data_IF_776755946530
#
_entry.id   IF_776755946530
#
_cell.length_a   1.000
_cell.length_b   1.000
_cell.length_c   1.000
_cell.angle_alpha   90.00
_cell.angle_beta   90.00
_cell.angle_gamma   90.00
#
_symmetry.space_group_name_H-M   'P 1'
#
loop_
_entity.id
_entity.type
_entity.pdbx_description
1 polymer ?
#
# COMPACT_ATOMS: atom_id res chain seq x y z
N UNK A 1 28.01 43.51 3.30
CA UNK A 1 26.59 43.48 3.00
C UNK A 1 25.59 42.41 2.00
N UNK A 2 25.80 41.17 2.62
CA UNK A 2 25.71 39.82 1.84
C UNK A 2 26.18 38.86 2.62
N UNK A 3 24.45 38.47 3.43
CA UNK A 3 24.30 37.27 3.45
C UNK A 3 24.16 36.57 2.71
N UNK A 4 23.36 35.36 2.16
CA UNK A 4 23.53 34.18 2.72
C UNK A 4 23.08 33.37 1.95
N UNK A 5 23.98 31.83 1.50
CA UNK A 5 23.44 30.55 0.44
C UNK A 5 21.84 30.08 1.21
N UNK A 6 21.18 30.21 0.96
CA UNK A 6 19.53 29.35 0.88
C UNK A 6 18.59 28.39 0.04
N UNK A 7 19.32 27.12 -1.02
CA UNK A 7 18.91 26.71 -1.91
C UNK A 7 18.98 25.05 -0.75
N UNK A 8 17.79 24.98 -0.13
CA UNK A 8 18.16 23.52 0.30
C UNK A 8 16.89 23.39 1.44
N UNK A 9 15.56 23.25 0.97
CA UNK A 9 14.60 22.85 1.25
C UNK A 9 13.79 21.64 0.30
N UNK A 10 13.93 21.62 -0.93
CA UNK A 10 13.39 20.41 -1.78
C UNK A 10 13.39 19.00 -1.57
N UNK A 11 14.04 18.59 -0.62
CA UNK A 11 14.26 17.43 -0.32
C UNK A 11 12.86 16.70 0.95
N UNK A 12 12.61 17.74 1.45
CA UNK A 12 11.47 17.30 2.28
C UNK A 12 9.83 16.94 1.98
N UNK A 13 9.95 17.69 0.84
CA UNK A 13 8.13 17.42 0.79
C UNK A 13 7.93 16.04 -0.27
N UNK A 14 8.46 15.38 -0.62
CA UNK A 14 8.88 14.19 -1.43
C UNK A 14 8.80 13.33 -0.89
N UNK A 15 9.95 13.00 0.84
CA UNK A 15 9.37 12.06 2.02
C UNK A 15 8.69 12.12 2.43
N UNK A 16 7.66 13.05 2.85
CA UNK A 16 6.45 13.55 3.63
C UNK A 16 5.42 12.41 2.69
N UNK A 17 5.46 12.40 1.48
CA UNK A 17 4.65 12.17 0.48
C UNK A 17 4.64 11.04 0.61
N UNK A 18 5.92 10.27 0.07
CA UNK A 18 5.75 8.76 0.06
C UNK A 18 5.39 8.09 1.75
N UNK A 19 6.02 8.60 2.88
CA UNK A 19 5.10 8.39 3.82
C UNK A 19 3.60 8.53 4.40
N UNK A 20 3.13 9.36 3.64
CA UNK A 20 1.78 9.44 4.03
C UNK A 20 1.22 8.07 3.20
N UNK A 21 1.70 8.15 1.57
CA UNK A 21 1.24 6.92 1.10
C UNK A 21 1.35 5.72 1.67
N UNK A 22 2.47 5.29 2.60
CA UNK A 22 2.80 3.86 3.13
C UNK A 22 1.38 4.05 3.90
N UNK A 23 1.45 4.99 4.88
CA UNK A 23 -0.24 5.19 6.05
C UNK A 23 -1.26 4.87 5.26
N UNK A 24 -1.55 5.58 4.25
CA UNK A 24 -2.80 5.23 3.24
C UNK A 24 -2.63 3.82 3.04
N UNK A 25 -1.72 2.97 2.35
CA UNK A 25 -1.89 2.04 1.97
C UNK A 25 -1.63 0.93 3.41
N UNK A 26 -1.14 1.51 4.31
CA UNK A 26 -1.46 0.49 5.71
C UNK A 26 -2.51 0.51 5.94
N UNK A 27 -3.47 1.68 5.60
CA UNK A 27 -4.71 1.61 6.16
C UNK A 27 -5.59 1.15 5.37
N UNK A 28 -5.66 0.75 4.14
CA UNK A 28 -6.32 -0.18 3.49
C UNK A 28 -6.45 -2.09 3.54
N UNK A 29 -4.48 -2.04 3.78
CA UNK A 29 -4.36 -3.06 3.80
C UNK A 29 -4.95 -3.35 5.51
N UNK A 30 -4.93 -2.35 6.35
CA UNK A 30 -5.63 -2.78 7.98
C UNK A 30 -7.43 -3.24 7.43
N UNK A 31 -8.11 -2.30 6.60
CA UNK A 31 -9.54 -2.31 6.71
C UNK A 31 -9.57 -3.92 5.84
N UNK A 32 -8.66 -4.51 4.93
CA UNK A 32 -8.79 -5.31 3.91
C UNK A 32 -8.75 -6.47 4.77
N UNK A 33 -7.57 -6.27 6.71
CA UNK A 33 -7.87 -8.06 7.37
C UNK A 33 -8.64 -7.53 8.01
N UNK A 34 -9.20 -6.15 8.61
CA UNK A 34 -10.71 -6.66 9.19
C UNK A 34 -11.28 -7.09 8.70
N UNK A 35 -11.80 -6.71 7.45
CA UNK A 35 -12.68 -7.49 6.19
C UNK A 35 -12.92 -8.84 5.87
N UNK A 36 -11.79 -9.29 6.12
CA UNK A 36 -10.86 -10.60 6.49
C UNK A 36 -11.62 -11.55 7.59
N UNK A 37 -11.27 -11.48 8.41
CA UNK A 37 -11.41 -11.77 9.59
C UNK A 37 -12.49 -11.13 10.42
N UNK A 38 -13.64 -10.39 10.13
CA UNK A 38 -14.47 -10.13 10.77
C UNK A 38 -15.66 -10.75 9.48
N UNK A 39 -15.03 -11.86 8.77
CA UNK A 39 -16.11 -12.11 7.65
C UNK A 39 -16.40 -13.49 7.83
N UNK A 40 -15.44 -13.97 9.18
CA UNK A 40 -14.84 -15.85 8.86
C UNK A 40 -14.16 -15.95 7.36
N UNK A 41 -13.38 -15.42 6.99
CA UNK A 41 -12.74 -15.57 5.87
C UNK A 41 -13.41 -15.48 4.85
N UNK A 42 -14.47 -14.54 4.68
CA UNK A 42 -15.46 -13.99 3.69
C UNK A 42 -16.63 -15.25 3.76
N UNK A 43 -16.76 -16.94 4.32
CA UNK A 43 -18.23 -17.52 4.81
C UNK A 43 -19.19 -16.79 4.89
N UNK A 44 -19.08 -15.76 5.48
CA UNK A 44 -20.26 -14.62 6.12
C UNK A 44 -20.44 -12.82 5.14
N UNK A 45 -19.50 -13.03 4.02
CA UNK A 45 -19.80 -12.29 3.76
C UNK A 45 -21.08 -11.79 2.65
N UNK A 46 -21.67 -10.97 2.97
CA UNK A 46 -22.87 -10.43 1.64
C UNK A 46 -21.97 -10.00 1.01
N UNK A 47 -23.21 -10.02 -0.19
CA UNK A 47 -22.86 -9.36 -1.84
C UNK A 47 -22.25 -8.11 -1.37
N UNK A 48 -22.70 -7.22 -0.47
CA UNK A 48 -22.35 -5.65 -0.61
C UNK A 48 -20.73 -5.55 0.25
N UNK A 49 -20.77 -7.20 1.05
CA UNK A 49 -19.46 -6.84 1.79
C UNK A 49 -18.07 -7.29 0.62
N UNK A 50 -18.84 -8.48 -0.21
CA UNK A 50 -17.46 -8.87 -1.15
C UNK A 50 -17.55 -7.91 -2.15
N UNK A 51 -18.26 -6.53 -2.59
CA UNK A 51 -18.09 -5.45 -3.10
C UNK A 51 -17.03 -4.61 -2.84
N UNK A 52 -17.50 -4.14 -1.52
CA UNK A 52 -16.68 -3.47 -1.11
C UNK A 52 -14.98 -3.86 -0.58
N UNK A 53 -14.52 -5.40 -0.37
CA UNK A 53 -13.65 -5.75 -0.29
C UNK A 53 -13.26 -5.61 -1.76
N UNK A 54 -13.30 -6.06 -2.75
CA UNK A 54 -13.15 -5.84 -4.22
C UNK A 54 -12.87 -4.17 -4.75
N UNK A 55 -13.73 -3.29 -4.00
CA UNK A 55 -13.06 -1.96 -4.19
C UNK A 55 -12.14 -1.30 -3.13
N UNK A 56 -11.41 -2.06 -2.44
CA UNK A 56 -10.40 -2.04 -1.10
C UNK A 56 -8.93 -2.20 -2.56
N UNK A 57 -9.24 -3.87 -2.57
CA UNK A 57 -8.41 -4.37 -3.61
C UNK A 57 -7.86 -3.83 -4.77
N UNK A 58 -8.81 -3.06 -5.32
CA UNK A 58 -8.45 -2.38 -6.65
C UNK A 58 -7.92 -0.80 -6.27
N UNK A 59 -7.91 -0.35 -5.50
CA UNK A 59 -7.27 0.88 -4.73
C UNK A 59 -5.71 0.17 -4.01
N UNK A 60 -5.51 -1.13 -3.50
CA UNK A 60 -4.66 -1.23 -2.99
C UNK A 60 -3.94 -2.10 -4.87
N UNK A 61 -4.12 -2.42 -5.60
CA UNK A 61 -3.69 -2.55 -6.92
C UNK A 61 -2.90 -1.51 -7.71
N UNK A 62 -4.00 -0.40 -7.55
CA UNK A 62 -3.53 0.83 -8.22
C UNK A 62 -2.60 1.64 -7.58
N UNK A 63 -1.96 1.55 -6.02
CA UNK A 63 -1.28 1.60 -4.81
C UNK A 63 0.20 0.69 -5.55
N UNK A 64 -0.15 -0.13 -6.36
CA UNK A 64 0.77 -1.56 -6.50
C UNK A 64 2.07 -0.65 -7.24
N UNK A 65 3.41 -0.30 -6.49
CA UNK A 65 4.61 0.23 -7.58
C UNK A 65 4.86 -0.91 -8.34
N UNK A 66 4.59 -2.74 -8.50
CA UNK A 66 5.05 -3.69 -8.88
C UNK A 66 3.68 -3.77 -9.81
N UNK A 67 3.90 -3.18 -10.93
CA UNK A 67 2.35 -3.70 -11.61
C UNK A 67 2.83 -4.71 -12.48
N UNK A 68 4.02 -5.61 -12.64
CA UNK A 68 4.27 -6.44 -13.66
C UNK A 68 5.08 -7.71 -12.46
N UNK A 69 4.48 -8.33 -11.76
CA UNK A 69 5.18 -9.04 -10.37
C UNK A 69 5.79 -10.12 -11.07
N UNK A 70 6.04 -10.46 -12.01
CA UNK A 70 7.12 -11.45 -12.60
C UNK A 70 8.35 -10.51 -13.23
N UNK A 71 8.41 -9.21 -13.63
CA UNK A 71 9.38 -7.97 -13.75
C UNK A 71 10.26 -7.89 -12.73
N UNK A 72 10.01 -7.88 -11.14
CA UNK A 72 10.96 -7.24 -10.54
C UNK A 72 11.12 -8.77 -9.60
N UNK A 73 11.64 -10.07 -9.99
CA UNK A 73 12.24 -11.02 -9.50
C UNK A 73 13.23 -10.80 -8.22
N UNK A 74 14.22 -9.59 -8.96
CA UNK A 74 15.12 -9.04 -7.82
C UNK A 74 14.27 -8.43 -6.48
N UNK A 75 13.30 -7.93 -6.49
CA UNK A 75 12.54 -7.89 -4.95
C UNK A 75 11.94 -8.49 -4.47
N UNK A 76 11.65 -9.98 -5.08
CA UNK A 76 11.47 -11.08 -4.64
C UNK A 76 12.48 -11.77 -3.51
N UNK A 77 13.55 -11.40 -3.95
CA UNK A 77 14.99 -12.16 -3.24
C UNK A 77 14.61 -12.73 -1.68
N UNK A 78 14.07 -13.41 -1.53
CA UNK A 78 13.54 -14.00 -0.21
C UNK A 78 13.30 -15.60 -0.09
N UNK A 79 13.39 -16.02 0.83
CA UNK A 79 13.42 -17.52 0.93
C UNK A 79 11.48 -18.24 0.98
N UNK A 80 10.82 -18.21 0.23
CA UNK A 80 9.80 -18.09 0.14
C UNK A 80 9.49 -19.70 0.57
N UNK A 81 9.16 -19.92 1.36
CA UNK A 81 8.65 -21.22 1.44
C UNK A 81 6.86 -21.33 2.07
N UNK A 82 6.34 -22.59 0.35
CA UNK A 82 5.32 -23.20 1.01
C UNK A 82 5.22 -23.60 2.26
N UNK A 83 5.01 -23.50 2.91
CA UNK A 83 4.45 -24.70 4.14
C UNK A 83 3.20 -25.07 3.88
#
# INVERSE_FOLDING_TARGET
MSQLPDAGVNGSAAAAAAVVEDYEVAGLKRRLVDMVYGTDFGFRALTETRAEVLELVTRLEASNPTLVPTGAAETLDGNWVLV
#
